data_IF_929555283807
#
_entry.id   IF_929555283807
#
_cell.length_a   1.000
_cell.length_b   1.000
_cell.length_c   1.000
_cell.angle_alpha   90.00
_cell.angle_beta   90.00
_cell.angle_gamma   90.00
#
_symmetry.space_group_name_H-M   'P 1'
#
loop_
_entity.id
_entity.type
_entity.pdbx_description
1 polymer ?
#
# COMPACT_ATOMS: atom_id res chain seq x y z
N UNK A 1 -3.27 4.83 17.66
CA UNK A 1 -3.55 5.90 17.51
C UNK A 1 -5.14 5.88 17.49
N UNK A 2 -5.74 6.88 18.05
CA UNK A 2 -7.01 6.82 18.10
C UNK A 2 -7.45 8.21 17.12
N UNK A 3 -6.91 7.21 15.93
CA UNK A 3 -7.71 7.91 14.68
C UNK A 3 -9.26 7.83 14.67
N UNK A 4 -10.29 8.45 14.38
CA UNK A 4 -11.61 8.04 14.01
C UNK A 4 -11.54 7.72 12.23
N UNK A 5 -11.87 6.36 11.98
CA UNK A 5 -12.12 5.98 11.31
C UNK A 5 -13.19 5.37 10.77
N UNK A 6 -13.77 5.61 9.06
CA UNK A 6 -14.49 5.47 8.29
C UNK A 6 -14.68 4.47 7.48
N UNK A 7 -14.73 3.08 7.21
CA UNK A 7 -14.74 2.51 6.35
C UNK A 7 -15.60 1.99 5.19
N UNK A 8 -15.28 1.49 3.43
CA UNK A 8 -16.50 1.05 2.90
C UNK A 8 -15.43 -0.21 2.09
N UNK A 9 -16.36 -0.81 1.97
CA UNK A 9 -15.62 -1.93 1.15
C UNK A 9 -17.26 -2.65 0.01
N UNK A 10 -16.57 -2.54 -1.42
CA UNK A 10 -17.07 -3.49 -1.92
C UNK A 10 -18.15 -4.50 -1.62
N UNK A 11 -17.36 -5.53 -1.00
CA UNK A 11 -17.84 -6.76 -0.40
C UNK A 11 -18.52 -6.24 1.22
N UNK A 12 -19.66 -5.54 1.64
CA UNK A 12 -20.17 -5.32 3.01
C UNK A 12 -19.52 -5.93 3.96
N UNK A 13 -19.41 -7.57 3.93
CA UNK A 13 -19.23 -8.43 4.66
C UNK A 13 -17.91 -8.71 5.31
N UNK A 14 -17.13 -7.65 4.33
CA UNK A 14 -16.01 -7.65 4.68
C UNK A 14 -14.83 -6.23 5.44
N UNK A 15 -16.27 -5.22 5.44
CA UNK A 15 -15.75 -4.14 6.10
C UNK A 15 -16.54 -4.81 7.46
N UNK A 16 -17.85 -5.19 7.74
CA UNK A 16 -18.47 -5.50 8.92
C UNK A 16 -17.80 -5.84 9.84
N UNK A 17 -16.84 -6.95 9.54
CA UNK A 17 -15.66 -7.25 10.59
C UNK A 17 -14.86 -5.92 11.59
N UNK A 18 -14.69 -4.73 11.02
CA UNK A 18 -13.93 -3.90 11.07
C UNK A 18 -15.01 -3.00 12.69
N UNK A 19 -16.37 -3.47 12.38
CA UNK A 19 -17.18 -3.02 13.14
C UNK A 19 -16.65 -3.12 15.27
N UNK A 20 -15.78 -4.54 15.29
CA UNK A 20 -15.58 -4.60 16.52
C UNK A 20 -14.16 -4.11 16.91
N UNK A 21 -13.77 -3.62 16.57
CA UNK A 21 -12.63 -2.24 16.14
C UNK A 21 -13.16 -0.92 16.51
N UNK A 22 -14.08 -0.70 16.26
CA UNK A 22 -14.77 0.37 17.00
C UNK A 22 -14.51 1.38 15.42
N UNK A 23 -14.45 0.75 14.34
CA UNK A 23 -14.48 1.98 12.73
C UNK A 23 -16.18 1.67 12.36
N UNK A 24 -16.53 3.01 11.58
CA UNK A 24 -17.93 3.51 11.74
C UNK A 24 -17.67 2.48 9.75
N UNK A 25 -18.50 2.11 9.78
CA UNK A 25 -18.69 1.35 8.26
C UNK A 25 -20.16 2.07 7.91
N UNK A 26 -20.23 2.30 6.75
CA UNK A 26 -20.84 2.79 5.73
C UNK A 26 -21.21 2.33 4.27
N UNK A 27 -22.75 2.46 3.64
CA UNK A 27 -22.69 1.48 2.82
C UNK A 27 -22.84 2.42 1.38
N UNK A 28 -22.05 3.34 1.20
CA UNK A 28 -21.22 3.84 0.12
C UNK A 28 -20.05 4.80 -0.01
N UNK A 29 -18.94 4.57 -1.13
CA UNK A 29 -17.84 4.85 -0.78
C UNK A 29 -17.24 6.33 -0.59
N UNK A 30 -18.50 6.91 -1.58
CA UNK A 30 -19.31 8.71 -1.23
C UNK A 30 -18.98 8.82 -0.06
N UNK A 31 -20.04 8.32 0.61
CA UNK A 31 -20.05 8.61 2.13
C UNK A 31 -18.44 8.46 3.10
N UNK A 32 -18.14 7.29 2.91
CA UNK A 32 -17.00 7.16 3.74
C UNK A 32 -16.11 8.35 3.62
N UNK A 33 -16.37 9.09 2.31
CA UNK A 33 -14.94 9.74 1.94
C UNK A 33 -15.37 11.80 1.93
N UNK A 34 -16.84 11.84 2.72
CA UNK A 34 -17.26 13.48 2.44
C UNK A 34 -16.75 13.89 3.94
N UNK A 35 -16.55 13.76 4.73
CA UNK A 35 -15.97 14.29 6.26
C UNK A 35 -14.32 13.93 5.92
N UNK A 36 -13.61 12.97 5.20
CA UNK A 36 -12.70 12.78 5.60
C UNK A 36 -11.08 13.90 5.17
N UNK A 37 -10.22 14.00 6.11
CA UNK A 37 -9.30 14.47 5.76
C UNK A 37 -7.61 13.70 5.12
N UNK A 38 -8.27 12.56 5.36
CA UNK A 38 -7.12 11.47 4.42
C UNK A 38 -7.88 10.50 4.02
N UNK A 39 -7.93 10.21 3.09
CA UNK A 39 -8.48 9.07 2.18
C UNK A 39 -7.65 7.77 1.89
N UNK A 40 -7.80 6.52 2.39
CA UNK A 40 -6.40 5.73 1.98
C UNK A 40 -7.32 4.68 1.36
N UNK A 41 -6.86 3.77 -0.03
CA UNK A 41 -7.06 3.23 -0.59
C UNK A 41 -6.37 1.86 -0.60
N UNK A 42 -6.72 0.75 -0.43
CA UNK A 42 -5.93 -0.55 -1.27
C UNK A 42 -6.44 -1.85 -1.97
N UNK A 43 -6.33 -1.61 -3.15
CA UNK A 43 -7.40 -2.53 -4.18
C UNK A 43 -6.38 -3.44 -4.95
N UNK A 44 -7.08 -4.15 -5.51
CA UNK A 44 -6.36 -5.12 -6.86
C UNK A 44 -5.74 -4.51 -7.81
N UNK A 45 -5.88 -3.45 -8.43
CA UNK A 45 -5.16 -3.00 -9.80
C UNK A 45 -5.58 -1.54 -10.39
N UNK A 46 -5.22 -1.21 -11.17
CA UNK A 46 -5.37 0.15 -11.42
C UNK A 46 -7.05 0.49 -12.28
N UNK A 47 -7.33 -0.19 -12.30
CA UNK A 47 -8.85 -0.72 -13.14
C UNK A 47 -9.92 -0.49 -11.71
N UNK A 48 -9.71 -1.04 -10.65
CA UNK A 48 -10.32 -1.09 -9.90
C UNK A 48 -10.04 0.85 -8.73
N UNK A 49 -9.22 0.93 -8.75
CA UNK A 49 -8.35 2.18 -8.33
C UNK A 49 -9.54 3.41 -8.93
N UNK A 50 -9.31 2.79 -10.15
CA UNK A 50 -10.31 4.37 -11.27
C UNK A 50 -11.38 4.02 -10.86
N UNK A 51 -12.55 2.79 -10.92
CA UNK A 51 -13.90 2.26 -10.17
C UNK A 51 -14.34 3.32 -8.83
N UNK A 52 -13.34 2.91 -7.93
CA UNK A 52 -13.28 3.45 -6.85
C UNK A 52 -13.57 5.28 -6.64
N UNK A 53 -12.10 5.89 -7.37
CA UNK A 53 -11.80 7.40 -7.52
C UNK A 53 -13.53 7.87 -8.45
N UNK A 54 -13.63 7.24 -9.53
CA UNK A 54 -14.80 7.78 -10.40
C UNK A 54 -16.14 7.33 -10.61
N UNK A 55 -16.19 5.61 -10.84
CA UNK A 55 -17.14 4.65 -10.73
C UNK A 55 -18.00 5.01 -9.27
N UNK A 56 -17.39 5.15 -7.98
CA UNK A 56 -18.23 5.22 -7.24
C UNK A 56 -18.08 6.51 -6.00
N UNK A 57 -17.63 7.80 -7.10
CA UNK A 57 -18.18 8.48 -6.77
C UNK A 57 -16.97 9.54 -5.36
N UNK A 58 -15.96 8.80 -5.08
CA UNK A 58 -14.83 9.43 -4.38
C UNK A 58 -14.42 10.49 -4.82
N UNK A 59 -13.86 10.63 -5.98
CA UNK A 59 -13.22 12.05 -6.02
C UNK A 59 -13.95 13.14 -5.79
N UNK A 60 -15.62 12.77 -6.43
CA UNK A 60 -16.54 14.21 -6.42
C UNK A 60 -17.17 14.39 -4.65
N UNK A 61 -16.97 13.36 -3.98
CA UNK A 61 -17.16 13.58 -2.15
C UNK A 61 -15.90 14.28 -1.77
N UNK A 62 -15.40 14.10 -2.19
CA UNK A 62 -13.67 14.24 -0.93
C UNK A 62 -13.53 15.43 -1.09
N UNK A 63 -13.61 16.52 0.22
CA UNK A 63 -13.06 18.07 0.33
C UNK A 63 -12.13 18.59 -0.05
N UNK A 64 -12.24 19.91 -1.30
CA UNK A 64 -10.97 20.41 -1.35
C UNK A 64 -9.93 20.30 -0.17
N UNK A 65 -8.63 20.44 -0.25
CA UNK A 65 -7.65 19.73 0.20
C UNK A 65 -7.36 18.60 1.04
N UNK A 66 -8.05 17.98 1.12
CA UNK A 66 -8.55 16.38 1.78
C UNK A 66 -7.20 15.57 0.57
N UNK A 67 -6.89 14.78 1.00
CA UNK A 67 -5.19 13.63 0.78
C UNK A 67 -5.93 12.58 0.39
N UNK A 68 -6.00 12.02 -1.05
CA UNK A 68 -5.99 10.49 -1.01
C UNK A 68 -4.67 10.17 -1.35
N UNK A 69 -4.61 8.31 -0.56
CA UNK A 69 -3.46 7.97 -0.15
C UNK A 69 -3.87 6.87 -1.06
N UNK A 70 -3.48 6.25 -2.54
CA UNK A 70 -3.23 5.27 -3.05
C UNK A 70 -2.41 4.24 -2.77
N UNK A 71 -2.59 3.36 -1.85
CA UNK A 71 -1.87 2.07 -1.34
C UNK A 71 -1.52 0.44 -2.03
N UNK A 72 -2.86 0.74 -2.96
CA UNK A 72 -2.42 -0.01 -4.45
C UNK A 72 -1.38 -0.09 -4.88
N UNK A 73 -0.92 -0.99 -5.36
CA UNK A 73 0.59 -1.84 -6.20
C UNK A 73 -0.51 -0.98 -7.78
N UNK A 74 0.03 -0.53 -8.21
CA UNK A 74 -0.32 0.20 -9.79
C UNK A 74 0.54 0.58 -10.74
N UNK A 75 0.46 0.83 -12.15
CA UNK A 75 1.52 1.34 -12.56
C UNK A 75 1.64 2.47 -12.60
N UNK A 76 3.17 3.51 -12.32
CA UNK A 76 3.45 4.35 -12.37
C UNK A 76 2.48 5.46 -13.06
N UNK A 77 2.12 5.45 -14.47
CA UNK A 77 1.81 6.42 -15.20
C UNK A 77 0.63 6.47 -14.83
N UNK A 78 -0.67 5.55 -14.38
CA UNK A 78 -1.89 5.86 -13.44
C UNK A 78 -1.57 6.55 -12.65
N UNK A 79 -1.08 6.42 -11.92
CA UNK A 79 -1.10 7.28 -10.16
C UNK A 79 -0.63 8.76 -11.21
N UNK A 80 0.31 9.14 -11.94
CA UNK A 80 0.40 10.54 -12.55
C UNK A 80 -1.05 11.04 -13.37
N UNK A 81 -1.67 10.34 -13.56
CA UNK A 81 -2.99 10.56 -14.22
C UNK A 81 -4.16 10.97 -13.43
N UNK A 82 -4.42 9.98 -12.44
CA UNK A 82 -5.12 10.17 -11.02
C UNK A 82 -4.81 10.97 -10.12
N UNK A 83 -3.41 11.46 -10.24
CA UNK A 83 -3.14 12.60 -9.35
C UNK A 83 -3.51 14.14 -10.12
N UNK A 84 -3.19 13.96 -10.86
CA UNK A 84 -3.77 15.15 -11.98
C UNK A 84 -5.41 15.91 -12.04
N UNK A 85 -6.37 14.41 -12.50
CA UNK A 85 -7.61 14.56 -12.04
C UNK A 85 -7.94 14.98 -11.10
N UNK A 86 -7.58 14.24 -9.53
CA UNK A 86 -7.51 14.93 -8.38
C UNK A 86 -7.52 16.21 -8.07
N UNK A 87 -6.26 16.55 -8.69
CA UNK A 87 -5.72 18.44 -8.33
C UNK A 87 -6.67 19.30 -9.22
N UNK A 88 -7.09 19.07 -10.27
CA UNK A 88 -8.72 19.47 -10.97
C UNK A 88 -9.49 19.96 -9.84
N UNK A 89 -10.05 18.95 -8.77
CA UNK A 89 -10.95 19.24 -7.94
C UNK A 89 -10.14 19.43 -6.51
N UNK A 90 -9.10 20.05 -6.91
CA UNK A 90 -8.39 20.75 -4.85
C UNK A 90 -8.34 19.62 -3.86
N UNK A 91 -8.11 18.14 -4.52
CA UNK A 91 -8.08 16.98 -3.63
C UNK A 91 -6.01 16.69 -3.66
N UNK A 92 -5.36 16.26 -2.72
CA UNK A 92 -3.82 15.88 -2.83
C UNK A 92 -4.18 14.53 -2.98
N UNK A 93 -2.53 14.06 -3.37
CA UNK A 93 -2.50 12.56 -4.05
C UNK A 93 -1.49 12.26 -3.52
N UNK A 94 -1.34 11.48 -2.99
CA UNK A 94 0.10 10.13 -2.69
C UNK A 94 -0.03 8.51 -3.43
N UNK A 95 0.90 8.63 -4.02
CA UNK A 95 0.74 6.99 -4.01
C UNK A 95 1.72 6.30 -2.98
N UNK A 96 1.68 5.12 -2.22
CA UNK A 96 2.03 4.76 -1.11
C UNK A 96 1.92 2.87 -0.90
N UNK A 97 2.23 2.32 -1.99
CA UNK A 97 2.48 1.25 -2.28
C UNK A 97 3.19 0.32 -0.83
N UNK A 98 2.84 -0.76 -0.58
CA UNK A 98 3.06 -1.64 0.70
C UNK A 98 4.33 -2.59 0.59
N UNK A 99 5.03 -2.94 1.98
CA UNK A 99 5.54 -4.03 1.57
C UNK A 99 5.19 -4.46 3.07
N UNK A 100 5.38 -6.30 3.53
CA UNK A 100 5.16 -6.26 4.59
C UNK A 100 3.76 -7.06 4.99
N UNK A 101 2.94 -7.44 3.63
CA UNK A 101 1.76 -8.32 3.78
C UNK A 101 0.76 -8.24 5.02
N UNK A 102 0.19 -9.15 5.17
CA UNK A 102 -1.24 -9.18 6.22
C UNK A 102 -0.31 -8.86 7.28
N UNK A 103 0.64 -9.60 7.77
CA UNK A 103 1.00 -9.83 8.97
C UNK A 103 2.06 -8.23 9.42
N UNK A 104 2.37 -7.68 8.39
CA UNK A 104 3.16 -6.36 8.36
C UNK A 104 2.00 -5.49 9.00
N UNK A 105 0.65 -5.30 7.94
CA UNK A 105 -0.43 -4.79 8.43
C UNK A 105 -1.04 -4.74 9.49
N UNK A 106 -0.87 -5.84 10.24
CA UNK A 106 -1.36 -6.20 11.43
C UNK A 106 -0.60 -5.90 12.74
N UNK A 107 0.44 -5.35 12.77
CA UNK A 107 1.45 -5.06 13.69
C UNK A 107 2.11 -3.68 13.35
N UNK A 108 1.42 -2.96 12.64
CA UNK A 108 1.65 -1.70 12.08
C UNK A 108 3.25 -1.80 11.57
N UNK A 109 3.58 -2.72 11.06
CA UNK A 109 5.62 -2.51 10.81
C UNK A 109 5.52 -2.20 9.18
N UNK A 110 4.38 -1.99 7.99
CA UNK A 110 4.43 -2.27 7.25
C UNK A 110 5.93 -0.66 6.81
N UNK A 111 6.91 -1.65 5.74
CA UNK A 111 7.08 -0.86 4.58
C UNK A 111 6.65 0.20 3.87
N UNK A 112 5.98 1.98 4.14
CA UNK A 112 5.51 2.54 3.45
C UNK A 112 6.53 3.25 2.05
N UNK A 113 6.54 2.93 0.89
CA UNK A 113 6.72 3.78 0.12
C UNK A 113 5.97 5.02 -0.77
N UNK A 114 6.47 6.29 -0.11
CA UNK A 114 5.33 7.23 -0.83
C UNK A 114 6.34 8.05 -2.05
N UNK A 115 5.44 8.39 -2.87
CA UNK A 115 5.59 9.72 -3.70
C UNK A 115 4.30 10.12 -3.61
N UNK A 116 4.96 11.78 -4.08
CA UNK A 116 3.82 12.73 -4.53
C UNK A 116 4.52 14.31 -3.93
N UNK A 117 3.56 15.74 -3.30
CA UNK A 117 4.22 16.55 -2.92
C UNK A 117 5.02 16.02 -1.17
N UNK A 118 5.67 16.75 -1.10
CA UNK A 118 6.40 17.16 0.62
C UNK A 118 5.35 17.35 1.41
N UNK A 119 5.16 18.43 1.42
CA UNK A 119 3.78 19.00 1.83
C UNK A 119 2.83 18.15 2.80
N UNK A 120 1.95 17.67 0.96
CA UNK A 120 1.30 17.03 1.60
C UNK A 120 1.36 15.25 2.12
N UNK A 121 2.91 14.92 1.96
CA UNK A 121 3.36 13.66 3.01
C UNK A 121 3.41 14.19 4.20
N UNK A 122 4.22 15.12 4.62
CA UNK A 122 4.04 15.71 5.90
C UNK A 122 2.59 16.17 6.68
N UNK A 123 1.20 16.10 6.34
CA UNK A 123 0.15 16.40 6.57
C UNK A 123 -0.30 14.74 6.97
N UNK A 124 -0.07 13.77 6.18
CA UNK A 124 -0.29 12.11 5.84
C UNK A 124 0.33 11.69 7.22
N UNK A 125 1.34 11.87 7.42
CA UNK A 125 2.57 11.30 8.23
C UNK A 125 1.57 10.44 9.37
N UNK A 126 0.80 11.49 10.29
CA UNK A 126 0.30 11.04 11.33
C UNK A 126 -0.26 9.77 11.19
N UNK A 127 -1.53 9.71 9.85
CA UNK A 127 -1.98 8.21 9.23
C UNK A 127 -0.78 7.57 9.12
N UNK A 128 -0.23 7.68 8.15
CA UNK A 128 0.87 6.22 7.82
C UNK A 128 1.50 6.24 8.85
N UNK A 129 2.15 6.84 10.22
CA UNK A 129 2.83 5.84 10.53
C UNK A 129 1.99 4.93 11.52
N UNK A 130 1.01 5.71 11.94
CA UNK A 130 -0.13 4.64 12.33
C UNK A 130 -0.12 3.06 12.13
N UNK A 131 0.26 2.92 10.31
CA UNK A 131 0.24 1.85 9.23
C UNK A 131 2.03 0.92 9.45
N UNK A 132 2.61 1.79 9.77
CA UNK A 132 4.01 1.59 9.67
C UNK A 132 5.31 2.42 8.96
N UNK A 133 6.48 2.11 9.15
CA UNK A 133 7.28 3.23 8.45
C UNK A 133 7.19 3.70 7.19
N UNK A 134 6.88 4.87 6.72
CA UNK A 134 6.56 5.43 5.75
C UNK A 134 8.12 6.48 5.30
N UNK A 135 8.41 6.48 3.63
CA UNK A 135 9.56 7.10 3.58
C UNK A 135 9.13 7.79 2.21
N UNK A 136 9.17 8.83 2.11
CA UNK A 136 8.64 9.71 0.37
C UNK A 136 9.95 9.70 0.08
N UNK A 137 9.95 8.73 -1.56
CA UNK A 137 10.91 8.45 -2.23
C UNK A 137 11.24 9.86 -3.37
N UNK A 138 9.79 10.38 -3.59
CA UNK A 138 10.29 11.43 -4.96
C UNK A 138 8.80 12.18 -5.47
N UNK A 139 8.67 12.31 -6.32
CA UNK A 139 7.15 12.77 -6.95
C UNK A 139 6.30 11.43 -7.11
N UNK A 140 4.79 11.99 -7.35
CA UNK A 140 3.82 11.34 -8.06
C UNK A 140 4.30 10.56 -8.93
N UNK A 141 3.35 9.07 -8.42
CA UNK A 141 4.06 7.86 -9.34
C UNK A 141 5.56 7.20 -8.48
N UNK A 142 6.45 8.05 -7.92
CA UNK A 142 7.49 7.57 -7.05
C UNK A 142 7.13 6.55 -6.67
N UNK A 143 6.34 6.21 -5.62
CA UNK A 143 5.91 5.18 -4.77
C UNK A 143 6.15 3.75 -5.63
N UNK A 144 5.21 4.13 -6.62
CA UNK A 144 5.21 2.80 -7.46
C UNK A 144 6.93 2.30 -7.86
N UNK A 145 7.79 3.64 -8.40
CA UNK A 145 8.90 3.09 -9.19
C UNK A 145 9.46 2.20 -7.72
N UNK A 146 9.67 2.56 -6.32
CA UNK A 146 10.28 1.98 -5.16
C UNK A 146 9.43 0.47 -5.05
N UNK A 147 8.17 0.33 -5.02
CA UNK A 147 7.68 -0.24 -5.19
C UNK A 147 7.83 -1.63 -6.35
N UNK A 148 8.22 -1.11 -7.41
CA UNK A 148 8.69 -2.22 -9.15
C UNK A 148 9.98 -2.74 -8.43
N UNK A 149 10.86 -1.85 -7.77
CA UNK A 149 12.38 -1.92 -7.42
C UNK A 149 12.18 -3.09 -6.53
N UNK A 150 11.58 -3.03 -5.26
CA UNK A 150 11.23 -4.06 -4.33
C UNK A 150 10.75 -5.42 -4.67
N UNK A 151 9.46 -5.21 -6.26
CA UNK A 151 9.41 -6.89 -6.18
C UNK A 151 10.13 -7.34 -7.30
N UNK A 152 11.09 -6.48 -7.61
CA UNK A 152 12.81 -7.23 -8.21
C UNK A 152 13.70 -7.37 -7.27
N UNK A 153 13.79 -7.12 -6.63
CA UNK A 153 14.48 -7.53 -5.55
C UNK A 153 14.12 -9.03 -4.74
N UNK A 154 12.74 -9.03 -4.65
CA UNK A 154 12.23 -9.94 -3.78
C UNK A 154 12.17 -11.63 -5.17
N UNK A 155 11.89 -10.96 -6.68
CA UNK A 155 11.86 -12.24 -7.49
C UNK A 155 13.10 -12.62 -7.45
N UNK A 156 14.53 -11.63 -7.71
CA UNK A 156 15.41 -12.70 -7.46
C UNK A 156 15.71 -13.15 -6.42
N UNK A 157 15.43 -12.64 -4.98
CA UNK A 157 16.15 -13.66 -3.96
C UNK A 157 14.99 -14.55 -3.95
N UNK A 158 13.50 -14.86 -4.13
CA UNK A 158 13.27 -15.99 -3.97
C UNK A 158 13.79 -16.91 -5.25
N UNK A 159 14.11 -16.66 -6.58
CA UNK A 159 15.15 -17.35 -7.96
C UNK A 159 16.01 -17.55 -7.09
N UNK A 160 17.11 -17.01 -6.55
CA UNK A 160 18.29 -17.61 -6.10
C UNK A 160 17.96 -18.26 -4.97
N UNK A 161 17.22 -17.96 -4.22
CA UNK A 161 17.16 -19.20 -2.67
C UNK A 161 16.58 -20.58 -3.92
N UNK A 162 15.84 -20.82 -4.75
CA UNK A 162 15.41 -21.85 -5.61
C UNK A 162 16.55 -22.68 -6.21
N UNK A 163 16.76 -22.05 -6.90
CA UNK A 163 18.43 -22.66 -7.80
C UNK A 163 19.15 -23.12 -6.51
N UNK A 164 19.27 -22.44 -5.25
CA UNK A 164 20.88 -22.81 -4.11
C UNK A 164 19.97 -24.36 -3.44
N UNK A 165 18.61 -24.36 -3.20
CA UNK A 165 18.15 -25.66 -2.82
C UNK A 165 18.13 -26.58 -3.87
N UNK A 166 17.95 -26.80 -5.38
CA UNK A 166 18.05 -27.10 -6.23
C UNK A 166 19.14 -27.80 -6.47
N UNK A 167 20.50 -27.28 -6.36
CA UNK A 167 21.51 -27.31 -6.33
C UNK A 167 22.20 -28.12 -4.90
N UNK A 168 21.86 -27.53 -3.98
CA UNK A 168 22.03 -28.33 -2.99
C UNK A 168 21.77 -30.11 -2.91
N UNK A 169 20.10 -30.14 -3.91
CA UNK A 169 19.13 -31.42 -3.53
C UNK A 169 20.30 -32.31 -4.54
N UNK A 170 20.37 -31.61 -5.81
CA UNK A 170 21.57 -32.55 -6.47
C UNK A 170 23.07 -32.75 -6.19
N UNK A 171 23.34 -32.05 -5.12
CA UNK A 171 24.39 -32.43 -4.62
C UNK A 171 24.40 -33.55 -3.85
N UNK A 172 23.52 -33.68 -2.96
CA UNK A 172 22.91 -35.00 -2.14
C UNK A 172 22.53 -34.27 -0.75
N UNK A 173 22.98 -32.63 -0.61
CA UNK A 173 23.02 -32.47 0.76
C UNK A 173 20.93 -32.47 0.82
N UNK A 174 21.17 -32.03 2.20
CA UNK A 174 19.50 -31.91 2.75
C UNK A 174 19.34 -30.25 2.36
N UNK A 175 18.18 -30.06 1.57
CA UNK A 175 17.68 -28.73 0.99
C UNK A 175 17.52 -27.82 2.76
N UNK A 176 16.61 -28.44 3.82
CA UNK A 176 16.39 -27.79 4.69
C UNK A 176 17.50 -27.39 5.60
N UNK A 177 17.97 -28.27 5.91
CA UNK A 177 19.39 -28.14 6.50
C UNK A 177 20.23 -27.45 5.82
N UNK A 178 20.89 -27.29 5.01
CA UNK A 178 21.56 -26.34 3.62
C UNK A 178 20.47 -24.96 4.35
N UNK A 179 19.09 -24.39 3.93
CA UNK A 179 18.61 -23.51 4.04
C UNK A 179 19.07 -22.82 5.74
N UNK A 180 18.91 -24.20 6.69
CA UNK A 180 19.16 -23.52 7.83
C UNK A 180 20.16 -23.13 8.43
N UNK A 181 21.49 -23.61 7.83
CA UNK A 181 22.46 -22.94 7.40
C UNK A 181 23.12 -21.89 7.21
N UNK A 182 22.49 -21.34 6.02
CA UNK A 182 22.73 -20.22 5.31
C UNK A 182 22.16 -18.89 6.20
N UNK A 183 20.84 -19.11 7.37
CA UNK A 183 20.98 -18.52 8.04
C UNK A 183 21.75 -17.42 8.88
N UNK A 184 21.38 -16.47 9.28
CA UNK A 184 22.23 -15.27 9.53
C UNK A 184 23.51 -15.10 8.80
N UNK A 185 24.18 -15.72 7.68
CA UNK A 185 24.99 -14.97 7.08
C UNK A 185 24.68 -14.37 5.65
N UNK A 186 25.23 -14.08 4.89
CA UNK A 186 25.54 -12.74 3.85
C UNK A 186 23.92 -13.04 2.93
N UNK A 187 24.00 -14.25 2.81
CA UNK A 187 22.68 -14.64 1.52
C UNK A 187 21.07 -14.62 2.54
N UNK A 188 21.40 -14.04 3.46
CA UNK A 188 19.82 -13.64 4.47
C UNK A 188 19.82 -12.65 3.86
N UNK A 189 18.76 -12.48 3.14
CA UNK A 189 18.34 -11.16 2.67
C UNK A 189 16.95 -10.41 3.71
N UNK A 190 17.26 -9.69 4.38
CA UNK A 190 16.25 -8.75 5.15
C UNK A 190 15.85 -7.77 4.76
#
# INVERSE_FOLDING_TARGET
ADLPVVAWNRTPEKAAKLVEYGVRVVDSAAEAVAEADVVCTIVTNAEAVEDVLFGHGVAEAMQPGAIFVNMSSIPPKAEKRHAGQLAEKGVRHLDAPVSGGTRGAAEASLAIMVGGRKDTFVKATPVLAAMGRATRVGPDGAGQLAKLCNQVIVAISVGGLSEALLLASAGGAEPAAVREALRGGFSESR
#
